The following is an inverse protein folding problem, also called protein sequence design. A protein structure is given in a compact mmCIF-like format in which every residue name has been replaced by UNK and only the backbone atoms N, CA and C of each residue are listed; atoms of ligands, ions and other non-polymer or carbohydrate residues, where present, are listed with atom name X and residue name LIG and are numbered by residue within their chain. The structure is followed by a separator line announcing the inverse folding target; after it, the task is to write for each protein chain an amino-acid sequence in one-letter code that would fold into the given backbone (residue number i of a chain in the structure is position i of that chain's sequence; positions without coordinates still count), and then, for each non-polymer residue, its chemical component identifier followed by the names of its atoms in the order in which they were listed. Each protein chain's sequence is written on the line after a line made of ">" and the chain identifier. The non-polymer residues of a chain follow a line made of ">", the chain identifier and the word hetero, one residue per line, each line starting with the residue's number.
data_IF_373218416086
#
_entry.id   IF_373218416086
#
_cell.length_a   1.000
_cell.length_b   1.000
_cell.length_c   1.000
_cell.angle_alpha   90.00
_cell.angle_beta   90.00
_cell.angle_gamma   90.00
#
_symmetry.space_group_name_H-M   'P 1'
#
loop_
_entity.id
_entity.type
_entity.pdbx_description
1 polymer ?
#
# COMPACT_ATOMS: atom_id res chain seq x y z
N UNK A 1 -36.93 -21.25 40.79
CA UNK A 1 -35.88 -21.88 40.30
C UNK A 1 -35.42 -20.79 38.73
N UNK A 2 -34.22 -20.09 39.56
CA UNK A 2 -33.67 -19.18 38.45
C UNK A 2 -32.90 -19.58 37.67
N UNK A 3 -33.39 -19.64 36.29
CA UNK A 3 -32.25 -20.21 35.16
C UNK A 3 -31.16 -19.22 34.87
N UNK A 4 -29.94 -19.30 35.96
CA UNK A 4 -28.81 -18.53 35.26
C UNK A 4 -28.09 -18.90 33.88
N UNK A 5 -28.66 -18.30 32.62
CA UNK A 5 -27.75 -17.96 31.39
C UNK A 5 -26.23 -17.42 32.06
N UNK A 6 -25.45 -18.28 31.73
CA UNK A 6 -24.38 -17.96 31.65
C UNK A 6 -23.91 -17.23 30.49
N UNK A 7 -23.58 -16.04 30.48
CA UNK A 7 -23.01 -15.73 29.03
C UNK A 7 -20.99 -15.85 29.36
N UNK A 8 -20.29 -16.57 28.90
CA UNK A 8 -19.44 -16.94 28.82
C UNK A 8 -19.33 -15.45 27.60
N UNK A 9 -18.80 -14.60 27.95
CA UNK A 9 -17.78 -13.35 27.37
C UNK A 9 -16.69 -13.59 26.99
N UNK A 10 -16.68 -14.48 26.42
CA UNK A 10 -15.37 -14.63 25.48
C UNK A 10 -15.26 -13.58 24.39
N UNK A 11 -14.62 -12.39 24.89
CA UNK A 11 -14.31 -11.54 23.59
C UNK A 11 -14.06 -12.06 21.89
N UNK A 12 -14.79 -12.15 20.95
CA UNK A 12 -13.68 -12.39 19.79
C UNK A 12 -12.63 -11.75 19.88
N UNK A 13 -11.34 -12.55 19.92
CA UNK A 13 -9.63 -11.71 19.92
C UNK A 13 -10.15 -11.17 18.01
N UNK A 14 -9.84 -9.71 18.55
CA UNK A 14 -10.58 -9.08 17.01
C UNK A 14 -8.87 -8.84 16.31
N UNK A 15 -9.09 -9.88 15.11
CA UNK A 15 -8.12 -9.72 13.81
C UNK A 15 -7.51 -8.05 13.45
N UNK A 16 -6.52 -7.86 13.64
CA UNK A 16 -5.80 -6.40 13.19
C UNK A 16 -5.25 -6.81 12.36
N UNK A 17 -5.32 -5.81 10.86
CA UNK A 17 -4.43 -6.28 9.86
C UNK A 17 -3.54 -4.90 9.65
N UNK A 18 -2.50 -6.08 9.49
CA UNK A 18 -1.07 -4.39 9.19
C UNK A 18 -0.46 -4.91 7.97
N UNK A 19 -1.39 -5.83 6.83
CA UNK A 19 -0.76 -6.28 5.45
C UNK A 19 -1.04 -5.06 4.53
N UNK A 20 -0.26 -4.58 3.67
CA UNK A 20 -0.58 -3.77 2.53
C UNK A 20 -1.51 -3.66 2.09
N UNK A 21 -1.79 -5.01 1.25
CA UNK A 21 -2.75 -5.24 0.42
C UNK A 21 -3.94 -5.87 1.19
N UNK A 22 -3.97 -6.28 2.75
CA UNK A 22 -5.09 -7.27 3.04
C UNK A 22 -4.60 -8.64 3.05
N UNK A 23 -3.35 -8.68 2.61
CA UNK A 23 -3.48 -10.63 2.29
C UNK A 23 -3.06 -11.49 3.57
N UNK A 24 -3.63 -10.77 4.55
CA UNK A 24 -3.71 -11.63 5.74
C UNK A 24 -4.73 -11.55 5.67
N UNK A 25 -6.05 -10.74 5.88
CA UNK A 25 -7.61 -10.66 5.78
C UNK A 25 -7.82 -11.93 5.14
N UNK A 26 -7.50 -11.98 3.77
CA UNK A 26 -7.55 -13.21 2.35
C UNK A 26 -7.30 -14.25 3.50
N UNK A 27 -5.82 -14.84 3.61
CA UNK A 27 -5.42 -15.72 4.33
C UNK A 27 -5.98 -16.34 5.27
N UNK A 28 -6.50 -14.98 6.19
CA UNK A 28 -7.33 -15.90 7.75
C UNK A 28 -8.53 -15.97 7.25
N UNK A 29 -9.47 -15.57 6.37
CA UNK A 29 -10.54 -16.02 5.72
C UNK A 29 -10.40 -17.23 5.36
N UNK A 30 -9.60 -18.23 4.80
CA UNK A 30 -9.66 -19.19 4.49
C UNK A 30 -8.88 -20.16 5.62
N UNK A 31 -8.29 -19.34 6.20
CA UNK A 31 -7.01 -20.48 7.14
C UNK A 31 -7.80 -20.13 8.54
N UNK A 32 -9.26 -19.14 9.14
CA UNK A 32 -9.29 -19.03 10.50
C UNK A 32 -9.43 -20.41 11.32
N UNK A 33 -10.10 -21.75 10.66
CA UNK A 33 -10.52 -22.80 11.98
C UNK A 33 -9.13 -23.50 11.99
N UNK A 34 -7.91 -23.04 11.47
CA UNK A 34 -6.67 -23.81 11.89
C UNK A 34 -6.35 -23.03 13.37
N UNK A 35 -6.01 -23.51 14.83
CA UNK A 35 -5.98 -22.99 15.93
C UNK A 35 -4.37 -22.25 15.85
N UNK A 36 -3.48 -23.07 15.50
CA UNK A 36 -1.93 -23.25 15.56
C UNK A 36 -0.96 -23.76 14.45
N UNK A 37 -1.50 -22.52 12.98
CA UNK A 37 -0.65 -23.50 11.81
C UNK A 37 0.74 -22.54 11.68
N UNK A 38 0.87 -22.96 10.71
CA UNK A 38 2.70 -22.51 10.55
C UNK A 38 2.95 -22.02 9.23
N UNK A 39 3.31 -21.43 9.27
CA UNK A 39 3.71 -20.29 7.61
C UNK A 39 5.09 -20.03 7.52
N UNK A 40 5.53 -19.39 5.88
CA UNK A 40 6.98 -19.41 6.01
C UNK A 40 6.45 -17.87 4.74
N UNK A 41 7.15 -16.91 5.15
CA UNK A 41 7.28 -15.38 5.23
C UNK A 41 8.57 -15.14 4.11
N UNK A 42 9.04 -15.18 2.85
CA UNK A 42 10.16 -14.72 1.95
C UNK A 42 10.41 -13.40 1.74
N UNK A 43 10.94 -12.62 2.25
CA UNK A 43 10.71 -11.11 1.76
C UNK A 43 9.92 -10.50 3.08
N UNK A 44 10.15 -10.57 4.36
CA UNK A 44 9.27 -10.58 5.58
C UNK A 44 9.74 -8.88 5.64
N UNK A 45 10.90 -8.45 5.63
CA UNK A 45 11.09 -7.07 5.42
C UNK A 45 10.54 -6.93 7.54
N UNK A 46 9.65 -5.67 7.35
CA UNK A 46 9.51 -5.32 9.27
C UNK A 46 8.60 -5.99 9.61
N UNK A 47 8.62 -6.45 10.73
CA UNK A 47 7.80 -7.48 11.78
C UNK A 47 6.37 -6.81 12.15
N UNK A 48 6.33 -5.23 11.83
CA UNK A 48 4.80 -4.82 12.13
C UNK A 48 4.25 -4.01 10.92
N UNK A 49 4.86 -2.82 10.26
CA UNK A 49 5.03 -2.50 8.85
C UNK A 49 4.80 -3.21 7.66
N UNK A 50 3.55 -3.24 6.96
CA UNK A 50 2.75 -3.78 5.88
C UNK A 50 3.24 -5.86 6.06
N UNK A 51 3.18 -5.91 7.24
CA UNK A 51 2.97 -7.22 7.81
C UNK A 51 2.11 -8.38 7.72
N UNK A 52 2.14 -8.94 6.73
CA UNK A 52 1.24 -10.39 6.54
C UNK A 52 1.23 -11.20 7.62
N UNK A 53 1.99 -11.39 8.37
CA UNK A 53 2.51 -12.52 9.34
C UNK A 53 1.86 -11.88 11.12
N UNK A 54 1.89 -10.83 11.34
CA UNK A 54 2.13 -10.45 12.44
C UNK A 54 0.93 -10.54 13.26
N UNK A 55 -0.51 -10.48 12.28
CA UNK A 55 -1.95 -11.08 12.83
C UNK A 55 -2.02 -12.27 13.07
N UNK A 56 -1.58 -12.80 12.27
CA UNK A 56 -1.42 -14.89 12.71
C UNK A 56 -0.82 -15.32 13.85
N UNK A 57 0.50 -13.85 14.14
CA UNK A 57 1.24 -14.80 15.51
C UNK A 57 0.57 -14.51 16.80
N UNK A 58 -0.21 -13.28 16.73
CA UNK A 58 -1.28 -12.68 17.73
C UNK A 58 -2.56 -13.85 17.95
N UNK A 59 -2.65 -14.35 16.94
CA UNK A 59 -3.67 -15.96 16.88
C UNK A 59 -2.60 -17.16 17.32
N UNK A 60 -1.87 -17.00 17.98
CA UNK A 60 -1.17 -18.39 18.49
C UNK A 60 -0.28 -18.89 17.24
N UNK A 61 -0.26 -18.23 16.21
CA UNK A 61 0.42 -19.24 14.59
C UNK A 61 2.07 -18.71 14.85
N UNK A 62 2.77 -19.90 14.37
CA UNK A 62 4.93 -19.63 14.42
C UNK A 62 4.96 -19.86 12.75
N UNK A 63 5.88 -19.38 12.92
CA UNK A 63 6.29 -19.63 11.31
C UNK A 63 7.98 -19.22 10.96
N UNK A 64 8.29 -19.15 9.82
CA UNK A 64 9.46 -18.73 9.36
C UNK A 64 9.71 -17.19 8.56
N UNK A 65 10.91 -16.32 8.87
CA UNK A 65 10.90 -15.02 7.73
C UNK A 65 12.25 -15.75 7.63
N UNK A 66 12.16 -14.95 6.04
CA UNK A 66 13.77 -15.17 5.26
C UNK A 66 13.35 -13.73 5.06
N UNK A 67 14.15 -13.20 5.39
CA UNK A 67 15.16 -11.86 5.19
C UNK A 67 16.61 -11.29 5.20
N UNK A 68 17.42 -11.01 3.70
CA UNK A 68 18.34 -10.93 3.92
C UNK A 68 19.09 -9.95 4.68
N UNK A 69 18.08 -8.81 5.16
CA UNK A 69 19.37 -7.88 5.02
C UNK A 69 19.15 -7.41 6.74
N UNK A 70 20.37 -7.38 7.24
CA UNK A 70 21.10 -7.53 8.46
C UNK A 70 19.95 -6.78 9.43
N UNK A 71 19.52 -5.65 9.27
CA UNK A 71 18.26 -4.37 9.99
C UNK A 71 17.13 -5.28 10.00
N UNK A 72 16.97 -5.92 9.09
CA UNK A 72 15.01 -6.04 9.30
C UNK A 72 15.28 -7.32 9.83
N UNK A 73 16.74 -8.50 9.52
CA UNK A 73 16.29 -10.01 9.93
C UNK A 73 16.72 -9.28 11.98
N UNK A 74 17.12 -8.57 12.24
CA UNK A 74 17.58 -7.88 14.04
C UNK A 74 15.85 -7.59 14.26
N UNK A 75 15.34 -6.99 13.48
CA UNK A 75 14.31 -6.29 13.99
C UNK A 75 13.18 -7.61 14.12
N UNK A 76 13.23 -8.82 13.11
CA UNK A 76 12.30 -9.78 13.21
C UNK A 76 12.69 -10.18 14.50
N UNK A 77 13.64 -10.64 14.81
CA UNK A 77 14.18 -11.92 16.08
C UNK A 77 13.99 -10.90 17.28
N UNK A 78 13.82 -9.87 17.21
CA UNK A 78 13.26 -8.90 18.49
C UNK A 78 12.36 -8.79 18.77
N UNK A 79 11.20 -8.71 17.73
CA UNK A 79 9.71 -9.04 18.29
C UNK A 79 8.97 -9.85 17.40
N UNK A 80 9.17 -10.48 17.25
CA UNK A 80 8.97 -11.98 16.77
C UNK A 80 9.51 -13.33 17.69
N UNK A 81 8.91 -13.37 18.76
CA UNK A 81 9.79 -14.11 19.93
C UNK A 81 8.78 -15.57 19.32
N UNK A 82 9.70 -16.59 19.12
CA UNK A 82 9.26 -17.99 19.04
C UNK A 82 9.32 -18.26 17.00
N UNK A 83 9.01 -17.40 16.21
CA UNK A 83 9.60 -17.58 14.75
C UNK A 83 10.66 -17.93 14.77
N UNK A 84 11.14 -18.30 13.85
CA UNK A 84 12.59 -18.60 13.30
C UNK A 84 13.21 -17.24 11.93
N UNK A 85 14.03 -16.66 12.27
CA UNK A 85 14.32 -15.97 11.18
C UNK A 85 15.56 -16.72 10.30
N UNK A 86 15.74 -16.76 9.48
CA UNK A 86 16.69 -16.86 8.07
C UNK A 86 17.04 -16.25 7.53
N UNK A 87 18.52 -15.35 7.57
CA UNK A 87 19.12 -14.43 7.27
C UNK A 87 19.99 -14.89 5.65
N UNK A 88 19.21 -14.59 5.09
CA UNK A 88 19.46 -15.15 3.76
C UNK A 88 18.66 -14.96 2.63
N UNK A 89 18.81 -14.75 1.09
CA UNK A 89 18.56 -14.81 0.16
C UNK A 89 18.22 -16.00 -0.15
N UNK A 90 16.76 -16.04 -1.01
CA UNK A 90 16.19 -17.19 -1.65
C UNK A 90 16.45 -17.28 -3.33
N UNK A 91 17.30 -18.20 -3.41
CA UNK A 91 17.45 -18.15 -5.00
C UNK A 91 18.25 -19.80 -5.38
N UNK A 92 18.73 -19.84 -6.74
CA UNK A 92 18.95 -21.01 -7.38
C UNK A 92 20.11 -21.55 -7.00
N UNK A 93 21.15 -20.61 -6.52
CA UNK A 93 22.80 -20.80 -6.05
C UNK A 93 22.91 -20.68 -4.69
N UNK A 94 23.67 -21.65 -3.75
CA UNK A 94 24.05 -21.54 -2.58
C UNK A 94 25.26 -20.26 -2.46
N UNK A 95 25.58 -19.92 -1.44
CA UNK A 95 26.45 -19.36 -1.23
C UNK A 95 26.30 -17.54 -0.92
N UNK A 96 27.27 -16.59 -1.34
CA UNK A 96 27.21 -15.00 -1.08
C UNK A 96 26.77 -14.42 -2.59
N UNK A 97 25.86 -13.58 -2.54
CA UNK A 97 25.57 -12.98 -3.34
C UNK A 97 25.84 -12.11 -3.45
N UNK A 98 25.49 -10.71 -4.08
CA UNK A 98 25.30 -9.27 -4.13
C UNK A 98 23.84 -8.93 -3.98
N UNK A 99 23.71 -8.02 -2.71
CA UNK A 99 22.13 -7.22 -2.57
C UNK A 99 22.24 -5.81 -2.14
N UNK A 100 21.23 -5.30 -2.64
CA UNK A 100 21.13 -3.81 -3.00
C UNK A 100 19.83 -3.55 -1.65
N UNK A 101 20.20 -3.26 -0.97
CA UNK A 101 19.02 -1.99 0.08
C UNK A 101 19.02 -0.72 -0.56
N UNK A 102 17.46 -0.05 -0.24
CA UNK A 102 17.10 1.26 -0.41
C UNK A 102 16.84 1.78 0.86
N UNK A 103 17.71 2.67 1.65
CA UNK A 103 17.02 3.18 3.00
C UNK A 103 16.36 4.07 2.83
N UNK A 104 15.26 4.08 4.14
CA UNK A 104 13.99 5.05 3.78
C UNK A 104 13.04 5.10 2.91
N UNK A 105 13.24 3.67 2.20
CA UNK A 105 11.96 3.19 0.88
C UNK A 105 11.09 1.66 1.39
N UNK A 106 11.68 0.80 2.27
CA UNK A 106 11.23 -0.46 2.82
C UNK A 106 11.90 -1.31 1.53
N UNK A 107 12.23 -1.11 0.27
CA UNK A 107 12.72 -1.91 -0.54
C UNK A 107 14.10 -2.57 -0.60
N UNK A 108 14.28 -3.71 -0.92
CA UNK A 108 15.60 -4.05 -1.28
C UNK A 108 15.77 -4.95 -2.43
N UNK A 109 16.83 -5.27 -3.32
CA UNK A 109 16.64 -6.28 -4.35
C UNK A 109 18.22 -6.59 -4.32
N UNK A 110 17.57 -7.90 -5.12
CA UNK A 110 18.86 -8.99 -5.29
C UNK A 110 19.04 -8.37 -6.97
N UNK A 111 18.59 -7.34 -7.60
CA UNK A 111 19.03 -7.39 -9.22
C UNK A 111 19.68 -6.29 -9.44
N UNK A 112 20.80 -5.72 -9.93
CA UNK A 112 21.56 -4.83 -9.95
C UNK A 112 20.57 -3.77 -11.08
N UNK A 113 20.71 -4.64 -12.08
CA UNK A 113 19.63 -3.35 -12.82
C UNK A 113 18.36 -2.78 -11.99
N UNK A 114 17.56 -3.13 -10.95
CA UNK A 114 16.69 -2.66 -10.50
C UNK A 114 17.53 -1.58 -9.36
N UNK A 115 18.27 -1.81 -8.83
CA UNK A 115 18.85 -0.88 -8.09
C UNK A 115 19.65 0.37 -8.81
N UNK A 116 20.05 -0.22 -10.24
CA UNK A 116 20.45 0.89 -11.11
C UNK A 116 19.66 1.64 -11.32
N UNK A 117 17.81 1.20 -11.33
CA UNK A 117 16.91 2.55 -11.25
C UNK A 117 15.92 3.43 -10.41
N UNK A 118 16.58 2.48 -9.46
CA UNK A 118 16.28 3.24 -7.74
C UNK A 118 17.43 4.53 -7.85
N UNK A 119 19.10 4.15 -7.75
CA UNK A 119 19.52 4.99 -8.15
C UNK A 119 19.66 6.59 -9.28
N UNK A 120 19.22 6.01 -10.72
CA UNK A 120 18.65 6.55 -11.42
C UNK A 120 17.77 7.59 -10.83
N UNK A 121 16.79 7.41 -10.13
CA UNK A 121 15.35 8.43 -9.03
C UNK A 121 15.91 8.78 -7.84
N UNK A 122 17.45 9.03 -7.76
CA UNK A 122 17.98 9.50 -6.55
C UNK A 122 18.02 9.18 -5.83
N UNK A 123 17.61 7.93 -5.33
CA UNK A 123 17.56 6.92 -3.96
C UNK A 123 19.19 6.48 -3.77
N UNK A 124 19.49 6.69 -2.59
CA UNK A 124 20.75 6.01 -1.91
C UNK A 124 20.88 3.94 -2.16
N UNK A 125 21.83 3.70 -2.57
CA UNK A 125 21.91 1.82 -2.96
C UNK A 125 22.96 1.48 -2.33
N UNK A 126 22.81 0.92 -0.98
CA UNK A 126 23.69 0.29 -0.39
C UNK A 126 23.52 -1.27 -0.71
N UNK A 127 25.06 -1.62 -1.56
CA UNK A 127 25.47 -3.12 -1.81
C UNK A 127 25.76 -3.56 -0.49
N UNK A 128 25.50 -4.68 -0.24
CA UNK A 128 26.05 -5.35 0.96
C UNK A 128 25.70 -7.07 0.14
N UNK A 129 26.95 -7.76 0.77
CA UNK A 129 26.78 -9.23 0.46
C UNK A 129 26.05 -10.57 1.17
N UNK A 130 25.42 -11.04 0.94
CA UNK A 130 24.06 -11.79 1.78
C UNK A 130 24.37 -13.11 1.14
N UNK A 131 24.04 -14.51 2.57
CA UNK A 131 23.63 -15.52 2.04
C UNK A 131 22.32 -15.45 1.23
N UNK A 132 23.05 -16.74 0.24
CA UNK A 132 21.93 -17.13 -0.73
C UNK A 132 21.41 -18.95 -0.66
N UNK A 133 20.12 -19.24 -0.14
CA UNK A 133 20.09 -20.96 -0.49
C UNK A 133 18.50 -20.97 -1.43
N UNK A 134 18.61 -22.02 -1.70
CA UNK A 134 17.35 -22.65 -2.41
C UNK A 134 15.97 -22.96 -1.82
N UNK A 135 14.78 -22.59 -1.92
CA UNK A 135 13.65 -22.67 -1.44
C UNK A 135 13.43 -23.89 -0.58
N UNK A 136 14.00 -25.00 -1.20
CA UNK A 136 13.88 -26.39 -0.51
C UNK A 136 14.58 -26.50 0.18
N UNK A 137 15.89 -26.40 0.69
CA UNK A 137 16.47 -26.48 1.88
C UNK A 137 15.39 -25.99 2.60
N UNK A 138 14.90 -24.80 2.32
CA UNK A 138 13.92 -24.18 3.99
C UNK A 138 12.88 -24.57 3.94
N UNK A 139 12.24 -25.55 2.85
CA UNK A 139 10.58 -26.03 2.95
C UNK A 139 11.24 -27.93 3.51
N UNK A 140 12.39 -28.51 3.12
CA UNK A 140 12.80 -29.42 3.80
C UNK A 140 13.60 -29.35 5.33
N UNK A 141 13.53 -28.34 5.57
CA UNK A 141 13.37 -28.18 6.68
C UNK A 141 12.29 -28.04 8.19
N UNK A 142 11.42 -28.21 7.06
CA UNK A 142 9.83 -28.50 8.17
C UNK A 142 8.89 -28.80 7.38
N UNK A 143 9.85 -30.37 6.28
CA UNK A 143 8.36 -31.64 5.85
C UNK A 143 7.69 -31.99 6.83
N UNK A 144 8.24 -32.03 8.52
CA UNK A 144 7.23 -32.89 9.32
C UNK A 144 5.94 -32.33 9.63
N UNK A 145 5.39 -31.30 9.53
CA UNK A 145 4.55 -30.37 9.75
C UNK A 145 3.89 -29.86 8.38
N UNK A 146 2.49 -29.71 8.75
CA UNK A 146 1.78 -28.48 7.22
C UNK A 146 2.04 -27.05 7.67
N UNK A 147 2.73 -26.69 6.26
CA UNK A 147 3.04 -25.40 5.84
C UNK A 147 1.10 -25.16 5.32
N UNK A 148 1.10 -24.11 6.15
CA UNK A 148 -0.74 -23.20 5.93
C UNK A 148 -0.46 -22.53 4.49
N UNK A 149 0.49 -21.22 4.52
CA UNK A 149 0.79 -20.14 3.80
C UNK A 149 2.31 -20.24 3.62
N UNK A 150 2.57 -19.67 2.11
CA UNK A 150 4.01 -19.60 1.66
C UNK A 150 3.57 -17.85 1.14
N UNK A 151 4.53 -16.97 1.60
CA UNK A 151 4.59 -15.65 1.38
C UNK A 151 6.30 -15.45 0.38
N UNK A 152 5.87 -14.80 -1.23
CA UNK A 152 7.13 -14.84 -1.74
C UNK A 152 7.34 -13.38 -2.34
N UNK A 153 7.49 -12.70 -1.76
CA UNK A 153 7.60 -10.91 -2.29
C UNK A 153 9.41 -10.88 -2.00
N UNK A 154 10.11 -10.52 -3.13
CA UNK A 154 11.58 -10.33 -3.46
C UNK A 154 11.88 -9.34 -3.86
N UNK A 155 11.12 -8.95 -4.81
CA UNK A 155 11.61 -7.26 -5.42
C UNK A 155 11.52 -7.82 -6.62
N UNK A 156 10.96 -8.75 -7.46
CA UNK A 156 11.32 -8.82 -8.94
C UNK A 156 12.06 -10.10 -8.73
N UNK A 157 12.84 -11.15 -8.03
CA UNK A 157 13.53 -11.94 -8.12
C UNK A 157 12.15 -13.24 -7.59
N UNK A 158 10.99 -13.25 -8.05
CA UNK A 158 9.87 -14.59 -7.52
C UNK A 158 10.55 -15.75 -8.48
N UNK A 159 10.56 -15.69 -9.85
CA UNK A 159 10.62 -16.55 -10.68
C UNK A 159 11.93 -17.43 -10.05
N UNK A 160 13.17 -16.87 -9.52
CA UNK A 160 14.20 -17.22 -8.55
C UNK A 160 13.93 -18.22 -7.91
N UNK A 161 13.29 -17.63 -6.82
CA UNK A 161 12.51 -18.85 -6.13
C UNK A 161 11.96 -20.02 -6.76
N UNK A 162 10.60 -19.43 -7.00
CA UNK A 162 10.34 -20.77 -7.51
C UNK A 162 10.66 -21.46 -8.48
N UNK A 163 12.14 -21.20 -9.01
CA UNK A 163 12.99 -22.28 -9.55
C UNK A 163 13.84 -23.41 -8.57
N UNK A 164 13.87 -22.93 -7.52
CA UNK A 164 14.94 -22.88 -6.24
C UNK A 164 14.24 -23.81 -5.32
N UNK A 165 12.98 -24.41 -6.03
CA UNK A 165 11.40 -25.10 -4.98
C UNK A 165 11.77 -26.51 -4.97
N UNK A 166 12.35 -27.12 -6.40
CA UNK A 166 12.57 -28.81 -6.39
C UNK A 166 14.00 -28.87 -6.18
N UNK A 167 14.54 -29.94 -5.69
CA UNK A 167 13.75 -31.02 -5.14
C UNK A 167 12.60 -31.47 -4.43
N UNK A 168 12.35 -30.28 -3.50
CA UNK A 168 11.63 -30.54 -2.41
C UNK A 168 10.29 -30.57 -2.38
N UNK A 169 9.45 -32.24 -2.13
CA UNK A 169 8.33 -32.88 -2.33
C UNK A 169 7.25 -31.86 -1.60
N UNK A 170 7.31 -30.97 -0.85
CA UNK A 170 6.77 -30.12 -0.01
C UNK A 170 5.70 -29.10 -0.62
N UNK A 171 4.61 -29.07 -0.04
CA UNK A 171 3.79 -28.16 -0.77
C UNK A 171 2.65 -27.03 0.53
N UNK A 172 3.28 -25.95 0.47
CA UNK A 172 2.09 -25.02 1.23
C UNK A 172 0.98 -25.24 1.18
N UNK A 173 -0.27 -25.15 1.43
CA UNK A 173 -1.84 -24.96 1.09
C UNK A 173 -2.02 -23.67 0.07
N UNK A 174 -1.09 -22.77 0.45
CA UNK A 174 -1.49 -21.38 -0.48
C UNK A 174 -0.06 -20.77 -0.14
N UNK A 175 -0.18 -20.27 -1.23
CA UNK A 175 1.22 -19.60 -1.77
C UNK A 175 0.72 -18.33 -2.35
N UNK A 176 1.20 -17.11 -1.92
CA UNK A 176 1.25 -15.70 -2.36
C UNK A 176 2.11 -15.28 -2.83
N UNK A 177 1.90 -14.80 -4.43
CA UNK A 177 3.41 -14.04 -4.94
C UNK A 177 3.00 -12.73 -5.34
N UNK A 178 3.99 -11.94 -5.15
CA UNK A 178 3.71 -10.55 -5.61
C UNK A 178 3.98 -10.61 -6.91
N UNK A 179 2.96 -10.14 -7.68
CA UNK A 179 2.68 -10.68 -9.32
C UNK A 179 2.16 -9.17 -9.66
N UNK A 180 3.25 -7.80 -9.39
CA UNK A 180 3.54 -6.91 -10.41
C UNK A 180 5.25 -6.64 -10.66
N UNK A 181 5.41 -5.62 -11.37
CA UNK A 181 6.74 -4.87 -11.58
C UNK A 181 6.67 -4.01 -10.34
N UNK A 182 7.97 -3.54 -9.19
CA UNK A 182 7.77 -2.69 -8.24
C UNK A 182 7.53 -1.36 -8.30
N UNK A 183 6.51 -1.00 -7.56
CA UNK A 183 5.86 0.76 -7.68
C UNK A 183 5.14 0.36 -9.08
N UNK A 184 4.45 -0.54 -9.64
CA UNK A 184 4.00 -0.24 -10.61
C UNK A 184 2.47 -1.25 -10.77
N UNK A 185 1.19 -1.16 -11.47
CA UNK A 185 0.43 -1.95 -12.01
C UNK A 185 0.58 -3.18 -13.04
N UNK A 186 2.09 -3.13 -13.79
CA UNK A 186 2.34 -3.80 -14.68
C UNK A 186 2.53 -5.42 -13.96
N UNK A 187 1.89 -6.16 -14.95
CA UNK A 187 2.15 -7.00 -13.94
C UNK A 187 3.71 -8.12 -14.44
N UNK A 188 3.73 -9.22 -13.28
CA UNK A 188 5.20 -9.59 -13.42
C UNK A 188 4.93 -11.21 -13.63
N UNK A 189 3.96 -11.74 -13.80
CA UNK A 189 4.04 -13.36 -13.02
C UNK A 189 3.89 -14.33 -14.39
N UNK A 190 4.04 -13.73 -15.47
CA UNK A 190 4.17 -14.57 -16.92
C UNK A 190 5.22 -15.89 -17.16
N UNK A 191 6.50 -15.29 -16.02
CA UNK A 191 7.71 -16.35 -16.10
C UNK A 191 7.12 -17.38 -15.13
N UNK A 192 6.78 -17.09 -14.15
CA UNK A 192 7.07 -17.99 -12.67
C UNK A 192 5.60 -18.64 -12.22
N UNK A 193 4.54 -17.93 -13.25
CA UNK A 193 3.20 -18.80 -13.26
C UNK A 193 2.71 -20.13 -13.39
N UNK A 194 3.18 -20.36 -14.81
CA UNK A 194 3.38 -21.96 -15.23
C UNK A 194 3.93 -22.86 -14.56
N UNK A 195 5.60 -22.35 -13.88
CA UNK A 195 6.19 -23.06 -12.90
C UNK A 195 5.55 -23.65 -12.02
N UNK A 196 4.55 -22.60 -11.35
CA UNK A 196 4.00 -23.00 -10.03
C UNK A 196 2.38 -23.86 -9.79
N UNK A 197 1.87 -23.75 -11.31
CA UNK A 197 0.79 -24.36 -11.82
C UNK A 197 1.42 -26.20 -11.98
N UNK A 198 2.81 -25.81 -12.74
CA UNK A 198 3.38 -27.70 -12.47
C UNK A 198 3.81 -27.86 -11.17
N UNK A 199 3.57 -27.28 -10.10
CA UNK A 199 4.14 -28.05 -9.05
C UNK A 199 2.58 -28.26 -8.20
N UNK A 200 1.87 -28.21 -8.91
CA UNK A 200 0.25 -28.59 -8.62
C UNK A 200 -0.70 -27.29 -8.23
N UNK A 201 -0.50 -26.39 -8.43
CA UNK A 201 -1.05 -25.36 -7.58
C UNK A 201 -2.20 -24.72 -8.63
N UNK A 202 -3.48 -23.98 -8.27
CA UNK A 202 -4.14 -23.49 -9.31
C UNK A 202 -4.73 -22.37 -8.36
N UNK A 203 -4.44 -21.15 -9.30
CA UNK A 203 -5.00 -19.76 -8.92
C UNK A 203 -6.46 -19.47 -8.57
N UNK A 204 -6.50 -18.92 -6.93
CA UNK A 204 -7.14 -18.60 -6.37
C UNK A 204 -7.93 -17.20 -6.34
N UNK A 205 -6.88 -16.28 -6.59
CA UNK A 205 -7.31 -14.74 -6.48
C UNK A 205 -6.47 -13.84 -6.61
N UNK A 206 -6.60 -12.66 -6.75
CA UNK A 206 -5.53 -11.65 -7.58
C UNK A 206 -6.36 -10.23 -6.34
N UNK A 207 -5.31 -9.81 -6.00
CA UNK A 207 -5.85 -8.39 -4.77
C UNK A 207 -5.46 -7.18 -5.50
N UNK A 208 -4.92 -7.16 -6.92
CA UNK A 208 -4.44 -6.13 -7.44
C UNK A 208 -2.96 -5.73 -7.68
N UNK A 209 -2.32 -6.50 -6.32
CA UNK A 209 -0.77 -6.86 -6.31
C UNK A 209 -0.47 -8.34 -6.58
N UNK A 210 -0.62 -8.54 -5.13
CA UNK A 210 -0.38 -10.00 -5.47
C UNK A 210 -1.59 -11.15 -6.02
N UNK A 211 -0.60 -12.60 -5.99
CA UNK A 211 -1.88 -13.53 -6.65
C UNK A 211 -1.35 -14.60 -5.37
N UNK A 212 -2.94 -15.28 -5.73
CA UNK A 212 -2.73 -16.59 -4.61
C UNK A 212 -3.41 -17.79 -5.28
N UNK A 213 -2.71 -18.87 -4.93
CA UNK A 213 -2.92 -20.18 -5.49
C UNK A 213 -2.95 -21.19 -4.51
N UNK A 214 -3.86 -21.75 -4.47
CA UNK A 214 -4.11 -23.00 -3.37
C UNK A 214 -4.12 -24.30 -4.31
N UNK A 215 -3.00 -25.04 -3.08
CA UNK A 215 -2.61 -26.34 -3.52
C UNK A 215 -3.76 -27.46 -3.85
N UNK A 216 -3.50 -28.38 -5.21
CA UNK A 216 -4.46 -29.08 -5.45
C UNK A 216 -4.85 -30.17 -4.45
N UNK A 217 -3.98 -30.43 -3.43
CA UNK A 217 -3.99 -31.64 -2.20
C UNK A 217 -4.91 -30.73 -1.11
N UNK A 218 -5.10 -29.42 -1.49
CA UNK A 218 -6.16 -28.71 -0.52
C UNK A 218 -7.60 -27.74 -0.87
N UNK A 219 -7.82 -28.34 -1.87
CA UNK A 219 -8.99 -27.31 -3.31
C UNK A 219 -9.76 -26.78 -2.61
N UNK A 220 -10.46 -27.73 -1.58
CA UNK A 220 -11.25 -27.14 -0.29
C UNK A 220 -11.16 -25.87 0.11
N UNK A 221 -9.95 -25.07 0.12
CA UNK A 221 -9.35 -24.02 0.56
C UNK A 221 -9.61 -22.43 -0.56
N UNK A 222 -9.70 -23.43 -1.69
CA UNK A 222 -10.33 -22.35 -2.76
C UNK A 222 -11.59 -21.31 -2.86
N UNK A 223 -12.71 -22.44 -2.34
CA UNK A 223 -13.89 -21.83 -1.93
C UNK A 223 -13.97 -20.62 -1.46
N UNK A 224 -13.65 -19.65 -0.43
CA UNK A 224 -13.71 -18.79 0.26
C UNK A 224 -13.04 -17.41 -0.72
N UNK A 225 -11.87 -17.87 -1.35
CA UNK A 225 -11.49 -16.56 -2.33
C UNK A 225 -12.56 -16.19 -3.33
N UNK A 226 -12.31 -14.91 -3.98
CA UNK A 226 -13.23 -14.33 -5.16
C UNK A 226 -13.30 -12.92 -4.49
N UNK A 227 -14.01 -12.66 -3.09
CA UNK A 227 -14.64 -10.88 -3.24
C UNK A 227 -13.41 -10.65 -2.65
N UNK A 228 -12.99 -9.58 -2.58
CA UNK A 228 -12.20 -9.26 -1.64
C UNK A 228 -12.12 -8.64 -0.09
N UNK A 229 -11.49 -8.00 0.47
CA UNK A 229 -11.83 -8.05 1.89
C UNK A 229 -12.93 -7.03 2.11
N UNK A 230 -13.68 -7.37 3.05
CA UNK A 230 -15.25 -6.56 3.03
C UNK A 230 -15.73 -7.15 4.37
N UNK A 231 -16.91 -6.44 4.70
CA UNK A 231 -17.67 -6.08 5.75
C UNK A 231 -17.77 -7.64 6.72
N UNK A 232 -18.21 -8.80 5.89
CA UNK A 232 -17.79 -10.48 6.72
C UNK A 232 -16.61 -10.63 6.86
N UNK A 233 -15.53 -10.02 6.93
CA UNK A 233 -14.58 -10.25 7.20
C UNK A 233 -13.45 -10.15 8.67
N UNK A 234 -14.89 -8.81 9.45
CA UNK A 234 -14.77 -8.80 10.18
C UNK A 234 -13.42 -7.97 11.31
N UNK A 235 -11.99 -7.58 10.39
CA UNK A 235 -11.23 -7.09 11.02
C UNK A 235 -10.80 -5.51 10.98
N UNK A 236 -10.35 -5.12 12.27
CA UNK A 236 -9.83 -3.79 12.39
C UNK A 236 -8.40 -3.55 11.74
N UNK A 237 -8.17 -2.73 10.95
CA UNK A 237 -7.30 -1.42 11.00
C UNK A 237 -5.90 -1.34 11.88
N UNK A 238 -4.43 -1.83 11.97
CA UNK A 238 -3.68 -1.62 12.65
C UNK A 238 -3.56 -0.20 12.40
N UNK A 239 -3.19 0.37 13.73
CA UNK A 239 -2.50 1.76 14.00
C UNK A 239 -1.53 2.39 12.48
N UNK A 240 -0.20 1.39 12.17
CA UNK A 240 0.43 1.56 10.80
C UNK A 240 -0.08 1.36 9.67
N UNK A 241 -1.21 1.07 9.56
CA UNK A 241 -1.85 0.76 8.23
C UNK A 241 -1.95 2.04 7.27
N UNK A 242 -1.12 2.15 6.08
CA UNK A 242 -1.13 3.18 5.15
C UNK A 242 -2.29 3.68 5.21
N UNK A 243 -3.80 3.06 5.48
CA UNK A 243 -5.14 2.98 5.78
C UNK A 243 -5.58 4.06 6.09
N UNK A 244 -5.14 3.97 7.37
CA UNK A 244 -5.08 5.13 8.75
C UNK A 244 -4.22 6.37 8.58
N UNK A 245 -3.58 6.47 7.68
CA UNK A 245 -2.17 7.40 8.22
C UNK A 245 -2.98 9.01 8.43
N UNK A 246 -4.08 9.44 7.85
CA UNK A 246 -4.55 10.66 8.15
C UNK A 246 -5.25 10.51 9.69
N UNK A 247 -6.01 9.52 9.78
CA UNK A 247 -6.61 9.57 11.07
C UNK A 247 -5.73 9.31 12.36
N UNK A 248 -4.13 8.69 12.17
CA UNK A 248 -2.88 8.58 13.11
C UNK A 248 -2.24 10.18 12.88
N UNK A 249 -2.27 10.63 12.02
CA UNK A 249 -1.29 12.01 11.87
C UNK A 249 -2.40 13.24 12.70
N UNK A 250 -4.09 12.56 12.34
CA UNK A 250 -4.67 13.82 13.33
C UNK A 250 -4.61 13.75 15.14
N UNK A 251 -4.63 11.62 15.33
CA UNK A 251 -4.18 11.49 16.57
C UNK A 251 -2.88 12.08 17.20
N UNK A 252 -1.79 12.11 16.72
CA UNK A 252 -0.23 12.76 16.82
C UNK A 252 -0.79 13.92 17.21
N UNK A 253 -1.72 14.59 16.60
CA UNK A 253 -1.38 16.02 17.23
C UNK A 253 -2.24 16.41 18.64
N UNK A 254 -3.09 15.30 18.47
CA UNK A 254 -4.00 15.50 19.94
C UNK A 254 -3.69 14.65 21.07
N UNK A 255 -2.77 14.18 20.83
CA UNK A 255 -1.54 13.21 21.99
C UNK A 255 -0.33 14.09 22.51
N UNK A 256 -0.13 15.15 21.03
CA UNK A 256 0.98 15.68 21.78
C UNK A 256 0.01 17.40 22.22
N UNK A 257 -0.71 17.52 22.28
CA UNK A 257 -1.56 18.55 22.79
C UNK A 257 -2.02 18.17 23.80
N UNK A 258 -2.27 16.87 24.20
CA UNK A 258 -2.62 16.43 25.92
C UNK A 258 -1.05 16.36 26.41
N UNK A 259 -0.21 15.44 26.29
CA UNK A 259 1.02 15.76 26.39
C UNK A 259 1.66 17.15 26.68
N UNK A 260 1.35 18.04 26.25
CA UNK A 260 1.56 19.96 26.50
C UNK A 260 0.93 20.35 27.41
N UNK A 261 -0.37 19.95 27.60
CA UNK A 261 -1.28 20.57 29.08
C UNK A 261 -1.31 20.02 29.96
N UNK A 262 -0.54 18.25 30.40
CA UNK A 262 -0.33 17.61 31.20
C UNK A 262 1.16 18.01 31.69
N UNK A 263 1.93 18.80 30.48
CA UNK A 263 2.99 19.19 30.96
C UNK A 263 2.60 20.78 31.71
N UNK A 264 2.10 21.45 31.11
CA UNK A 264 1.54 22.86 31.91
C UNK A 264 1.04 22.25 33.13
N UNK A 265 0.19 21.58 33.34
CA UNK A 265 -0.84 21.37 34.59
C UNK A 265 0.50 20.47 36.03
N UNK A 266 1.48 20.04 35.76
CA UNK A 266 2.53 19.74 36.26
C UNK A 266 3.45 20.83 36.78
N UNK A 267 3.86 21.55 35.80
CA UNK A 267 4.66 23.23 35.99
C UNK A 267 3.55 24.19 36.77
N UNK A 268 1.97 24.34 36.59
CA UNK A 268 1.51 25.20 37.60
C UNK A 268 1.14 24.34 38.88
N UNK A 269 0.93 22.94 38.76
CA UNK A 269 1.49 22.38 40.62
C UNK A 269 2.48 22.47 40.62
N UNK A 270 3.63 22.52 40.14
CA UNK A 270 4.82 22.36 41.14
C UNK A 270 5.08 24.08 41.38
N UNK A 271 4.85 24.88 41.05
CA UNK A 271 4.39 26.66 41.35
C UNK A 271 3.53 26.87 42.23
N UNK A 272 2.48 26.30 42.50
CA UNK A 272 1.87 26.50 43.43
C UNK A 272 2.45 25.86 44.90
N UNK A 273 2.67 24.72 44.62
CA UNK A 273 3.73 23.71 45.18
C UNK A 273 4.55 24.28 46.44
N UNK A 274 5.42 25.04 45.43
CA UNK A 274 6.73 25.36 45.60
C UNK A 274 6.45 26.98 46.64
N UNK A 275 5.58 27.78 45.67
CA UNK A 275 5.54 29.20 46.55
C UNK A 275 4.91 28.73 48.05
N UNK A 276 4.33 27.78 48.34
CA UNK A 276 3.86 27.54 49.50
C UNK A 276 4.85 27.27 50.51
N UNK A 277 6.63 27.36 49.97
CA UNK A 277 7.13 26.88 51.44
C UNK A 277 7.81 28.56 51.63
N UNK A 278 7.14 29.16 53.25
CA UNK A 278 7.38 29.97 53.97
C UNK A 278 7.81 30.95 53.31
N UNK A 279 6.52 31.72 52.50
CA UNK A 279 6.65 33.25 52.63
C UNK A 279 6.81 34.07 53.66
N UNK A 280 7.70 34.43 54.37
CA UNK A 280 8.36 35.21 55.42
C UNK A 280 7.56 36.58 54.98
N UNK A 281 6.21 37.27 55.77
CA UNK A 281 5.68 38.68 55.52
C UNK A 281 7.23 39.86 55.11
N UNK A 282 8.22 39.54 54.78
CA UNK A 282 8.97 40.60 53.92
C UNK A 282 9.17 39.99 52.48
N UNK A 283 8.74 39.46 52.00
CA UNK A 283 8.79 38.89 50.53
C UNK A 283 7.40 39.05 49.80
N UNK A 284 6.49 39.58 50.15
CA UNK A 284 5.20 39.62 49.96
C UNK A 284 5.51 40.85 48.78
N UNK A 285 5.41 41.69 48.77
CA UNK A 285 5.55 42.26 47.50
C UNK A 285 6.50 42.67 46.72
N UNK A 286 7.33 41.43 46.61
CA UNK A 286 8.45 41.27 45.23
C UNK A 286 7.79 40.14 45.06
N UNK A 287 6.86 39.18 45.30
CA UNK A 287 6.34 38.34 44.82
C UNK A 287 5.20 38.74 44.13
N UNK A 288 4.84 39.31 44.89
CA UNK A 288 3.24 40.39 44.33
C UNK A 288 3.81 40.60 42.78
N UNK A 289 4.88 41.71 42.65
CA UNK A 289 5.15 42.23 41.73
C UNK A 289 5.82 41.39 40.47
N UNK A 290 6.17 40.44 40.75
CA UNK A 290 6.61 39.55 40.07
C UNK A 290 5.38 38.51 39.84
N UNK A 291 4.44 38.42 40.37
CA UNK A 291 2.78 38.03 39.14
C UNK A 291 2.32 38.42 38.74
N UNK A 292 1.98 39.93 39.26
CA UNK A 292 2.14 41.00 37.85
C UNK A 292 2.37 40.81 36.85
N UNK A 293 3.41 41.48 36.45
CA UNK A 293 4.79 41.05 35.77
C UNK A 293 4.63 39.91 34.94
N UNK A 294 4.19 38.78 35.27
CA UNK A 294 4.15 37.64 34.75
C UNK A 294 2.87 37.28 34.07
N UNK A 295 1.87 37.61 35.20
CA UNK A 295 0.26 38.11 34.44
C UNK A 295 -0.07 39.16 33.36
N UNK A 296 1.01 39.74 33.31
CA UNK A 296 0.82 41.16 32.28
C UNK A 296 1.59 41.12 30.76
N UNK A 297 2.49 39.45 31.10
CA UNK A 297 3.06 39.16 30.00
C UNK A 297 2.49 38.31 29.22
N UNK A 298 1.90 37.19 30.11
CA UNK A 298 0.77 36.54 29.74
C UNK A 298 -0.12 36.72 28.38
N UNK A 299 -0.72 37.91 29.60
CA UNK A 299 -2.15 38.83 28.48
C UNK A 299 -1.53 39.20 27.80
N UNK A 300 -0.13 39.91 27.54
CA UNK A 300 0.66 40.51 25.92
C UNK A 300 0.70 39.17 25.09
N UNK A 301 0.48 38.50 25.35
CA UNK A 301 1.21 36.95 24.47
C UNK A 301 0.12 36.31 23.80
N UNK A 302 -1.14 36.59 24.67
CA UNK A 302 -2.35 35.86 24.09
C UNK A 302 -3.26 36.62 23.54
N UNK A 303 -3.09 38.23 23.91
CA UNK A 303 -3.43 39.00 22.95
C UNK A 303 -2.37 39.24 21.64
N UNK A 304 -1.52 39.06 21.67
CA UNK A 304 -0.84 38.67 20.01
C UNK A 304 -1.17 37.59 19.34
N UNK A 305 -1.68 36.58 20.08
CA UNK A 305 -1.94 35.45 19.13
C UNK A 305 -3.14 35.62 18.88
N UNK A 306 -4.20 35.82 19.60
CA UNK A 306 -5.64 36.38 19.15
C UNK A 306 -5.51 37.29 18.03
N UNK A 307 -5.07 38.30 17.60
CA UNK A 307 -4.47 39.34 16.83
C UNK A 307 -3.78 38.45 15.60
N UNK A 308 -3.07 37.92 15.67
CA UNK A 308 -2.42 36.79 14.62
C UNK A 308 -3.91 35.75 14.17
N UNK A 309 -4.36 35.23 15.13
CA UNK A 309 -5.37 34.01 14.43
C UNK A 309 -6.67 34.97 13.82
N UNK A 310 -7.04 36.43 14.15
CA UNK A 310 -7.71 36.83 13.10
C UNK A 310 -6.95 37.38 12.14
N UNK A 311 -5.83 37.60 11.84
CA UNK A 311 -5.69 38.20 10.47
C UNK A 311 -5.55 36.94 9.70
N UNK A 312 -5.46 35.76 9.98
CA UNK A 312 -5.58 34.39 9.06
C UNK A 312 -6.75 34.10 8.98
N UNK A 313 -7.44 34.55 9.80
CA UNK A 313 -9.25 34.21 9.14
C UNK A 313 -9.41 35.34 8.40
N UNK A 314 -9.28 36.35 8.24
CA UNK A 314 -9.29 37.35 7.41
C UNK A 314 -8.74 37.01 5.85
N UNK A 315 -7.07 36.25 5.96
CA UNK A 315 -6.75 35.98 4.97
C UNK A 315 -7.56 34.91 4.14
N UNK A 316 -8.22 33.73 4.92
CA UNK A 316 -8.82 32.95 4.69
C UNK A 316 -10.09 33.52 4.08
N UNK A 317 -10.83 34.45 4.65
CA UNK A 317 -11.75 34.80 3.98
C UNK A 317 -11.52 35.23 2.56
N UNK A 318 -10.49 36.08 2.53
CA UNK A 318 -10.09 36.76 1.36
C UNK A 318 -9.86 35.59 0.09
N UNK A 319 -9.80 34.57 0.22
CA UNK A 319 -9.00 33.58 -0.52
C UNK A 319 -10.30 32.85 -0.76
N UNK A 320 -11.17 32.28 0.04
CA UNK A 320 -12.58 32.03 -0.13
C UNK A 320 -13.61 32.83 -1.10
N UNK A 321 -13.94 33.95 -0.71
CA UNK A 321 -14.17 35.33 -1.94
C UNK A 321 -13.96 35.13 -3.11
N UNK A 322 -12.28 35.15 -3.77
CA UNK A 322 -11.54 35.00 -4.83
C UNK A 322 -12.08 33.84 -5.55
N UNK A 323 -11.63 32.56 -4.81
CA UNK A 323 -12.63 31.07 -5.16
C UNK A 323 -13.91 31.14 -5.52
N UNK A 324 -14.76 31.95 -4.97
CA UNK A 324 -16.10 32.23 -5.21
C UNK A 324 -16.21 32.32 -6.73
N UNK A 325 -16.14 33.98 -6.85
CA UNK A 325 -15.74 34.68 -8.15
C UNK A 325 -15.24 33.91 -9.53
N UNK A 326 -14.34 33.38 -8.96
CA UNK A 326 -13.26 32.28 -10.04
C UNK A 326 -14.62 31.14 -10.27
N UNK A 327 -14.79 30.59 -9.39
CA UNK A 327 -15.85 29.49 -9.64
C UNK A 327 -17.28 30.36 -10.79
N UNK A 328 -17.85 31.49 -10.07
CA UNK A 328 -18.61 31.48 -10.83
C UNK A 328 -18.29 32.08 -12.22
N UNK A 329 -17.02 32.47 -12.36
CA UNK A 329 -16.92 32.85 -14.07
C UNK A 329 -17.03 31.51 -14.59
N UNK A 330 -16.33 30.57 -14.30
CA UNK A 330 -16.11 29.24 -14.71
C UNK A 330 -17.43 28.76 -15.04
N UNK A 331 -18.53 28.73 -14.10
CA UNK A 331 -19.72 28.26 -14.30
C UNK A 331 -20.43 29.03 -15.43
N UNK A 332 -20.37 30.30 -15.35
CA UNK A 332 -21.05 31.33 -16.61
C UNK A 332 -20.21 30.96 -17.64
N UNK A 333 -19.12 30.52 -18.29
CA UNK A 333 -18.20 30.13 -19.15
C UNK A 333 -18.62 28.73 -19.91
N UNK A 334 -19.24 28.01 -18.45
CA UNK A 334 -19.12 26.69 -18.98
C UNK A 334 -21.37 26.75 -19.51
N UNK A 335 -21.59 27.45 -18.55
CA UNK A 335 -23.34 27.84 -19.43
C UNK A 335 -23.39 28.58 -20.89
N UNK A 336 -22.20 30.00 -20.58
CA UNK A 336 -22.15 30.46 -22.30
C UNK A 336 -21.74 29.34 -23.36
N UNK A 337 -21.04 28.31 -22.80
CA UNK A 337 -20.63 27.37 -24.10
C UNK A 337 -21.57 26.02 -24.32
N UNK A 338 -22.51 25.73 -23.06
CA UNK A 338 -23.53 24.99 -23.01
C UNK A 338 -24.95 25.80 -23.71
N UNK A 339 -25.45 26.73 -24.28
CA UNK A 339 -26.22 27.17 -24.40
C UNK A 339 -25.92 28.09 -25.72
N UNK A 340 -24.60 28.01 -26.29
CA UNK A 340 -24.19 28.58 -27.36
C UNK A 340 -24.95 27.36 -28.57
N UNK A 341 -25.06 28.19 -29.72
CA UNK A 341 -25.77 27.62 -30.76
C UNK A 341 -24.98 26.16 -31.51
N UNK A 342 -23.64 26.59 -31.80
CA UNK A 342 -22.48 25.69 -31.72
C UNK A 342 -22.65 24.09 -30.83
N UNK A 343 -22.74 24.83 -29.75
CA UNK A 343 -22.88 23.10 -28.49
C UNK A 343 -23.87 22.75 -28.93
N UNK A 344 -25.29 23.35 -29.11
CA UNK A 344 -26.84 23.03 -28.93
C UNK A 344 -26.81 22.07 -29.87
N UNK A 345 -26.13 22.64 -31.48
CA UNK A 345 -25.92 21.25 -32.31
C UNK A 345 -25.46 20.28 -32.31
N UNK A 346 -23.73 20.54 -31.64
CA UNK A 346 -22.52 19.37 -31.68
C UNK A 346 -23.18 18.77 -30.86
N UNK A 347 -23.34 18.80 -29.56
CA UNK A 347 -23.79 18.16 -28.48
C UNK A 347 -24.33 16.67 -28.62
N UNK A 348 -25.62 16.86 -29.43
CA UNK A 348 -26.33 15.29 -30.28
C UNK A 348 -24.99 14.99 -30.64
N UNK A 349 -24.45 15.78 -31.84
CA UNK A 349 -23.36 15.01 -32.51
C UNK A 349 -22.19 14.23 -32.13
N UNK A 350 -21.71 14.85 -30.95
CA UNK A 350 -20.98 14.65 -30.27
C UNK A 350 -21.18 13.36 -29.16
N UNK A 351 -22.37 13.31 -28.77
CA UNK A 351 -22.85 12.18 -28.18
C UNK A 351 -23.17 10.31 -29.14
N UNK A 352 -23.60 10.62 -30.37
CA UNK A 352 -23.72 9.65 -31.38
C UNK A 352 -21.69 9.86 -31.80
N UNK A 353 -20.81 10.33 -31.88
CA UNK A 353 -19.29 10.26 -32.26
C UNK A 353 -18.61 9.38 -30.59
N UNK A 354 -19.49 9.58 -29.87
CA UNK A 354 -18.98 8.82 -28.69
C UNK A 354 -19.52 7.60 -27.93
N UNK A 355 -20.52 7.67 -28.88
CA UNK A 355 -21.39 6.06 -28.22
C UNK A 355 -22.57 5.64 -29.49
N UNK A 356 -21.82 5.44 -30.44
CA UNK A 356 -21.64 3.66 -30.35
C UNK A 356 -20.38 3.06 -30.43
N UNK A 357 -19.22 3.77 -30.37
CA UNK A 357 -18.29 2.45 -30.15
C UNK A 357 -18.48 0.94 -29.42
N UNK A 358 -19.08 1.58 -28.31
CA UNK A 358 -19.35 0.05 -27.32
C UNK A 358 -20.91 -1.26 -27.72
N UNK A 359 -21.49 -0.34 -28.26
CA UNK A 359 -23.21 -1.81 -29.11
C UNK A 359 -22.20 -1.90 -30.18
N UNK A 360 -21.59 -1.67 -30.96
CA UNK A 360 -20.84 -2.13 -32.13
C UNK A 360 -20.15 -3.41 -32.04
N UNK A 361 -19.15 -3.02 -30.73
CA UNK A 361 -18.51 -4.59 -30.64
C UNK A 361 -19.34 -6.20 -30.26
N UNK A 362 -20.18 -5.64 -29.66
CA UNK A 362 -21.41 -6.91 -29.23
C UNK A 362 -21.89 -7.58 -30.08
N UNK A 363 -22.30 -6.64 -31.12
CA UNK A 363 -23.10 -7.10 -32.49
C UNK A 363 -22.53 -7.80 -33.03
N UNK A 364 -20.80 -7.42 -33.24
CA UNK A 364 -19.76 -8.14 -34.64
C UNK A 364 -19.53 -9.39 -33.62
N UNK A 365 -19.70 -9.57 -32.71
CA UNK A 365 -18.85 -11.01 -31.81
C UNK A 365 -20.01 -11.89 -32.00
N UNK A 366 -21.44 -11.65 -31.99
CA UNK A 366 -22.64 -12.68 -32.41
C UNK A 366 -22.69 -12.55 -33.97
N UNK A 367 -22.12 -11.64 -34.57
CA UNK A 367 -21.95 -12.12 -36.49
C UNK A 367 -20.94 -12.90 -36.88
N UNK A 368 -20.14 -12.99 -36.03
CA UNK A 368 -18.87 -13.90 -36.08
C UNK A 368 -19.04 -15.10 -35.78
N UNK A 369 -20.08 -15.56 -34.96
CA UNK A 369 -20.45 -17.02 -34.59
C UNK A 369 -21.28 -17.58 -35.51
N UNK A 370 -21.68 -16.74 -36.27
CA UNK A 370 -22.86 -17.13 -37.29
C UNK A 370 -22.55 -17.39 -38.64
N UNK A 371 -21.44 -17.05 -39.14
CA UNK A 371 -20.95 -17.31 -40.43
C UNK A 371 -19.48 -18.40 -40.46
N UNK A 372 -19.44 -19.43 -40.01
CA UNK A 372 -18.92 -20.70 -39.82
C UNK A 372 -19.86 -21.88 -40.72
N UNK A 373 -20.47 -21.37 -41.90
CA UNK A 373 -21.28 -22.22 -42.74
C UNK A 373 -21.23 -22.16 -44.10
N UNK A 374 -20.89 -22.91 -45.31
CA UNK A 374 -21.72 -22.65 -46.43
C UNK A 374 -21.11 -21.59 -47.64
N UNK A 375 -20.44 -22.43 -48.55
CA UNK A 375 -19.93 -21.86 -49.60
C UNK A 375 -20.84 -21.50 -50.90
N UNK A 376 -20.57 -20.43 -51.47
CA UNK A 376 -20.20 -20.73 -53.01
C UNK A 376 -19.75 -19.91 -53.58
N UNK A 377 -19.41 -19.82 -54.80
CA UNK A 377 -19.18 -19.49 -56.56
C UNK A 377 -18.94 -18.07 -56.71
N UNK A 378 -17.56 -17.91 -57.08
CA UNK A 378 -17.59 -16.93 -58.93
C UNK A 378 -17.88 -15.96 -58.95
N UNK A 379 -17.64 -14.83 -59.27
CA UNK A 379 -16.27 -14.76 -60.48
C UNK A 379 -15.70 -12.97 -61.39
N UNK A 380 -14.70 -13.70 -61.59
CA UNK A 380 -13.70 -12.04 -62.33
C UNK A 380 -13.13 -10.99 -61.68
N UNK A 381 -12.03 -10.56 -61.75
CA UNK A 381 -11.01 -10.45 -62.49
C UNK A 381 -10.97 -8.84 -62.77
N UNK A 382 -9.78 -8.00 -62.48
CA UNK A 382 -9.03 -7.75 -63.59
C UNK A 382 -7.74 -6.96 -62.19
N UNK A 383 -6.20 -7.19 -62.95
CA UNK A 383 -5.46 -6.68 -62.77
C UNK A 383 -4.79 -5.37 -62.94
N UNK A 384 -4.17 -4.24 -61.75
CA UNK A 384 -2.78 -3.68 -62.39
C UNK A 384 -1.81 -3.39 -60.87
N UNK A 385 -0.73 -3.44 -60.60
CA UNK A 385 -0.05 -2.37 -60.23
C UNK A 385 1.27 -1.60 -60.75
N UNK A 386 2.10 -1.26 -59.96
CA UNK A 386 2.42 -0.45 -59.26
C UNK A 386 3.03 0.93 -59.31
N UNK A 387 3.57 2.11 -58.59
CA UNK A 387 4.53 2.80 -58.73
C UNK A 387 4.94 4.12 -57.57
N UNK A 388 5.56 3.83 -57.17
CA UNK A 388 6.90 4.38 -55.75
C UNK A 388 7.05 6.18 -55.99
N UNK A 389 7.71 6.58 -55.00
CA UNK A 389 7.40 7.87 -54.15
C UNK A 389 8.12 8.84 -54.52
N UNK A 390 7.50 10.41 -53.87
CA UNK A 390 8.85 11.77 -54.31
C UNK A 390 7.87 12.99 -52.95
N UNK A 391 8.45 12.89 -52.53
CA UNK A 391 9.34 14.14 -51.30
C UNK A 391 8.57 15.40 -51.59
N UNK A 392 8.15 15.68 -50.08
CA UNK A 392 7.78 16.68 -48.86
C UNK A 392 8.85 18.00 -49.71
N UNK A 393 8.04 19.71 -49.44
CA UNK A 393 8.27 19.91 -48.28
C UNK A 393 7.48 20.76 -47.61
N UNK A 394 7.34 21.00 -46.26
CA UNK A 394 6.88 22.41 -45.84
C UNK A 394 6.07 22.80 -44.68
N UNK A 395 6.67 22.85 -43.58
CA UNK A 395 6.26 23.50 -42.32
C UNK A 395 5.07 24.01 -41.92
N UNK A 396 4.84 24.89 -40.50
CA UNK A 396 5.05 24.30 -39.29
C UNK A 396 4.05 24.53 -38.36
N UNK A 397 4.02 23.55 -36.98
CA UNK A 397 3.15 23.58 -36.13
C UNK A 397 3.67 23.34 -34.69
N UNK A 398 4.07 23.54 -33.84
CA UNK A 398 4.00 22.98 -32.36
C UNK A 398 3.70 22.49 -31.93
N UNK A 399 3.52 20.81 -30.94
CA UNK A 399 3.06 20.52 -30.14
C UNK A 399 3.09 21.41 -28.90
N UNK A 400 2.01 21.82 -27.78
CA UNK A 400 2.37 22.19 -26.35
C UNK A 400 2.47 20.86 -25.87
N UNK A 401 3.73 20.34 -25.26
CA UNK A 401 3.36 20.00 -24.11
C UNK A 401 3.76 20.01 -23.04
N UNK A 402 2.81 19.75 -22.06
CA UNK A 402 2.61 20.33 -21.03
C UNK A 402 3.13 18.88 -20.18
N UNK A 403 4.55 19.21 -19.24
CA UNK A 403 5.07 18.07 -18.52
C UNK A 403 4.21 18.31 -16.78
N UNK A 404 3.79 16.83 -16.97
CA UNK A 404 3.34 16.75 -15.11
C UNK A 404 4.38 16.17 -14.47
N UNK A 405 5.36 17.26 -14.26
CA UNK A 405 5.90 17.30 -13.58
C UNK A 405 6.05 18.01 -12.60
N UNK A 406 5.30 18.30 -11.55
CA UNK A 406 5.89 19.34 -10.06
C UNK A 406 4.47 19.40 -9.32
N UNK A 407 4.17 18.29 -8.17
CA UNK A 407 3.40 18.12 -7.02
C UNK A 407 4.19 16.90 -6.17
N UNK A 408 5.36 17.36 -5.47
CA UNK A 408 5.93 16.54 -4.89
C UNK A 408 7.21 16.79 -4.26
N UNK A 409 7.80 18.44 -4.45
CA UNK A 409 8.87 18.79 -3.96
C UNK A 409 8.68 20.30 -2.69
N UNK A 410 7.57 20.94 -2.52
CA UNK A 410 7.73 21.93 -1.78
C UNK A 410 6.82 21.80 -0.19
N UNK A 411 7.35 20.63 0.68
CA UNK A 411 6.89 20.60 1.90
C UNK A 411 7.97 20.11 2.77
N UNK A 412 8.97 20.57 2.96
CA UNK A 412 10.17 20.04 4.02
C UNK A 412 10.64 21.61 3.91
N UNK A 413 10.68 22.50 3.74
CA UNK A 413 11.33 23.66 4.52
C UNK A 413 10.08 24.62 5.01
N UNK A 414 10.15 24.32 6.34
CA UNK A 414 9.88 25.43 6.96
C UNK A 414 9.17 24.46 8.69
N UNK A 415 9.91 24.76 9.72
CA UNK A 415 9.37 24.72 10.75
C UNK A 415 9.51 23.40 11.68
#
# INVERSE_FOLDING_TARGET
>A
MQYRVGFATCSPVTFFSNAQNFEDVILWRALKHVERGFFIDIGAQDPVIDSVSIAFHHQGWRGVHVEPTPHYAEKLRLYRQGDVVIQAAIGTREGTIPFWEIPGTGLSTGDPAIAAEHARNNHECLQIEVPCMPLSQVLDAYADRPIHWLKIDVEGREDDVIDSWRPSPVRPWIVVVESTKPNTQEPSYANWEPKLIALGYEFAYFDGVNRFYVSQEHIELKAPFGPGPNFFDFFQLDEHSHFNFELAKKLSVVDAAKAKTAALDAALHSHMFGSSRAITHAELPEVLHQLEGGVVQLIKRDTANVALLRQKEADIKAILRQKEVEIKYALDALHAVHSSFSWRITAPLRWIASGPRQMLRDTMSRLLSLKGSSQSSSSKARSVKPMSPTAEPGSPTRPLSLPARQIFNDLNDHE
#
